data_IF_476255302384
#
_entry.id   IF_476255302384
#
_cell.length_a   1.000
_cell.length_b   1.000
_cell.length_c   1.000
_cell.angle_alpha   90.00
_cell.angle_beta   90.00
_cell.angle_gamma   90.00
#
_symmetry.space_group_name_H-M   'P 1'
#
loop_
_entity.id
_entity.type
_entity.pdbx_description
1 polymer ?
#
# COMPACT_ATOMS: atom_id res chain seq x y z
N UNK A 1 -44.09 29.92 -5.33
CA UNK A 1 -42.80 30.05 -6.35
C UNK A 1 -42.10 28.97 -5.94
N UNK A 2 -42.40 27.54 -7.24
CA UNK A 2 -42.30 26.28 -6.80
C UNK A 2 -40.84 26.82 -7.65
N UNK A 3 -39.83 25.66 -6.78
CA UNK A 3 -38.51 25.09 -8.13
C UNK A 3 -38.51 23.67 -8.18
N UNK A 4 -39.36 22.98 -8.73
CA UNK A 4 -39.59 21.69 -9.15
C UNK A 4 -38.16 20.98 -9.38
N UNK A 5 -38.61 19.42 -9.29
CA UNK A 5 -37.67 18.63 -9.33
C UNK A 5 -36.69 18.66 -10.48
N UNK A 6 -35.44 18.27 -11.28
CA UNK A 6 -35.13 17.89 -12.16
C UNK A 6 -34.34 16.35 -11.68
N UNK A 7 -34.94 15.71 -12.24
CA UNK A 7 -34.05 14.29 -12.06
C UNK A 7 -32.90 14.04 -12.00
N UNK A 8 -32.02 13.36 -10.88
CA UNK A 8 -30.30 13.62 -10.98
C UNK A 8 -30.65 11.60 -10.33
N UNK A 9 -30.62 10.79 -11.20
CA UNK A 9 -30.87 9.39 -11.08
C UNK A 9 -29.46 9.16 -10.21
N UNK A 10 -29.85 9.43 -8.80
CA UNK A 10 -28.56 8.67 -8.05
C UNK A 10 -28.63 6.97 -7.38
N UNK A 11 -28.23 6.80 -8.08
CA UNK A 11 -27.65 5.07 -8.65
C UNK A 11 -26.52 4.66 -7.59
N UNK A 12 -27.13 4.15 -6.51
CA UNK A 12 -26.36 3.93 -5.10
C UNK A 12 -25.11 3.13 -5.61
N UNK A 13 -23.80 4.12 -4.75
CA UNK A 13 -22.37 3.54 -5.26
C UNK A 13 -22.08 3.95 -3.45
N UNK A 14 -21.01 2.65 -3.29
CA UNK A 14 -20.27 3.15 -1.90
C UNK A 14 -18.71 3.77 -1.77
N UNK A 15 -19.44 5.13 -1.64
CA UNK A 15 -18.40 5.87 -1.08
C UNK A 15 -17.79 5.79 -0.35
N UNK A 16 -15.96 6.04 -0.01
CA UNK A 16 -15.38 5.85 1.59
C UNK A 16 -14.82 7.78 1.71
N UNK A 17 -15.89 7.78 2.68
CA UNK A 17 -15.65 9.54 3.14
C UNK A 17 -14.44 9.69 4.27
N UNK A 18 -13.60 10.58 3.87
CA UNK A 18 -12.42 10.95 4.83
C UNK A 18 -12.89 12.06 5.42
N UNK A 19 -13.12 12.00 6.42
CA UNK A 19 -13.53 13.07 7.59
C UNK A 19 -12.26 14.10 8.79
N UNK A 20 -11.83 14.55 8.13
CA UNK A 20 -11.22 15.83 9.28
C UNK A 20 -12.21 16.63 10.12
N UNK A 21 -12.86 16.73 11.37
CA UNK A 21 -13.42 17.48 11.34
C UNK A 21 -12.53 18.29 12.84
N UNK A 22 -12.69 19.52 12.25
CA UNK A 22 -11.98 20.54 12.69
C UNK A 22 -11.76 20.69 14.34
N UNK A 23 -13.06 19.78 14.92
CA UNK A 23 -13.04 19.60 16.23
C UNK A 23 -13.41 17.90 17.11
N UNK A 24 -11.77 17.33 16.43
CA UNK A 24 -11.54 16.47 17.36
C UNK A 24 -11.07 15.27 16.49
N UNK A 25 -10.47 15.46 15.94
CA UNK A 25 -9.34 14.19 15.06
C UNK A 25 -8.79 13.54 16.05
N UNK A 26 -8.79 12.26 16.14
CA UNK A 26 -8.26 11.72 17.69
C UNK A 26 -6.80 10.71 16.89
N UNK A 27 -5.83 11.22 17.84
CA UNK A 27 -4.56 10.27 17.13
C UNK A 27 -3.93 9.74 18.53
N UNK A 28 -3.92 8.61 18.51
CA UNK A 28 -3.47 7.51 19.27
C UNK A 28 -1.64 7.56 19.51
N UNK A 29 -1.59 8.21 20.49
CA UNK A 29 -0.23 8.73 21.14
C UNK A 29 0.12 6.83 21.82
N UNK A 30 1.15 6.62 21.44
CA UNK A 30 2.36 5.31 22.20
C UNK A 30 3.28 5.50 23.14
N UNK A 31 3.50 5.21 24.21
CA UNK A 31 4.83 5.23 24.96
C UNK A 31 4.75 3.60 25.04
N UNK A 32 6.23 2.72 24.66
CA UNK A 32 6.42 1.65 25.46
C UNK A 32 6.34 1.39 27.32
N UNK A 33 4.95 0.26 27.40
CA UNK A 33 4.79 -0.35 28.57
C UNK A 33 3.61 0.05 28.71
N UNK A 34 2.89 1.42 27.98
CA UNK A 34 0.97 1.71 28.65
C UNK A 34 0.57 1.90 27.42
N UNK A 35 -0.93 1.86 28.20
CA UNK A 35 -2.01 1.94 27.41
C UNK A 35 -2.09 3.04 26.58
N UNK A 36 -2.53 2.72 24.93
CA UNK A 36 -3.03 3.97 24.44
C UNK A 36 -3.78 5.26 25.00
N UNK A 37 -3.74 6.34 24.48
CA UNK A 37 -4.33 7.41 24.66
C UNK A 37 -4.37 8.26 23.35
N UNK A 38 -5.99 8.75 23.21
CA UNK A 38 -6.24 9.60 22.52
C UNK A 38 -5.44 11.08 22.47
N UNK A 39 -5.01 11.64 21.61
CA UNK A 39 -4.82 13.22 21.61
C UNK A 39 -5.16 14.16 21.08
N UNK A 40 -5.87 15.22 20.81
CA UNK A 40 -6.90 15.85 20.32
C UNK A 40 -5.79 17.17 19.51
N UNK A 41 -6.01 17.16 18.51
CA UNK A 41 -5.38 18.46 17.94
C UNK A 41 -5.83 19.61 17.35
N UNK A 42 -4.88 21.00 17.55
CA UNK A 42 -5.93 22.39 17.02
C UNK A 42 -6.09 22.80 15.80
N UNK A 43 -4.79 21.46 15.04
CA UNK A 43 -4.59 21.50 13.34
C UNK A 43 -3.80 20.86 13.15
N UNK A 44 -4.48 20.11 11.84
CA UNK A 44 -3.63 19.02 11.43
C UNK A 44 -3.96 19.84 9.55
N UNK A 45 -2.49 19.55 8.65
CA UNK A 45 -2.69 19.92 7.29
C UNK A 45 -2.64 18.41 7.05
N UNK A 46 -3.66 17.81 6.43
CA UNK A 46 -4.09 17.19 5.03
C UNK A 46 -3.76 17.72 3.66
N UNK A 47 -3.20 16.89 3.07
CA UNK A 47 -3.16 17.88 1.81
C UNK A 47 -4.03 16.70 0.63
N UNK A 48 -4.96 16.82 -0.09
CA UNK A 48 -5.34 16.22 -1.14
C UNK A 48 -5.00 17.14 -2.38
N UNK A 49 -4.59 16.34 -3.19
CA UNK A 49 -3.86 17.42 -4.64
C UNK A 49 -3.51 16.57 -5.92
N UNK A 50 -3.22 16.93 -7.07
CA UNK A 50 -2.69 16.51 -8.34
C UNK A 50 -1.11 16.67 -7.94
N UNK A 51 -0.47 15.67 -8.51
CA UNK A 51 0.66 14.86 -8.26
C UNK A 51 1.86 16.02 -7.88
N UNK A 52 2.25 16.27 -6.61
CA UNK A 52 4.38 16.58 -6.46
C UNK A 52 4.53 15.15 -5.62
N UNK A 53 4.45 14.43 -6.46
CA UNK A 53 5.13 12.89 -6.27
C UNK A 53 5.35 12.34 -7.31
N UNK A 54 6.50 12.57 -7.70
CA UNK A 54 6.82 11.74 -9.10
C UNK A 54 7.11 10.14 -9.20
N UNK A 55 5.97 9.67 -10.34
CA UNK A 55 4.88 9.48 -10.56
C UNK A 55 4.21 8.32 -10.30
N UNK A 56 3.32 8.29 -9.95
CA UNK A 56 2.28 6.70 -10.39
C UNK A 56 0.37 7.11 -10.21
N UNK A 57 0.54 8.62 -10.92
CA UNK A 57 -1.14 9.46 -11.12
C UNK A 57 -1.86 8.71 -12.18
N UNK A 58 -2.35 8.12 -12.08
CA UNK A 58 -3.54 7.44 -12.77
C UNK A 58 -5.01 8.46 -12.84
N UNK A 59 -5.54 8.97 -13.33
CA UNK A 59 -6.76 9.47 -13.44
C UNK A 59 -7.68 9.59 -12.87
N UNK A 60 -7.46 8.11 -12.10
CA UNK A 60 -9.14 7.86 -11.05
C UNK A 60 -8.40 7.92 -9.17
N UNK A 61 -7.25 8.27 -9.17
CA UNK A 61 -6.88 8.42 -8.06
C UNK A 61 -6.00 10.05 -7.38
N UNK A 62 -5.88 9.72 -6.06
CA UNK A 62 -5.82 11.14 -4.94
C UNK A 62 -4.58 10.77 -4.53
N UNK A 63 -3.38 11.87 -4.45
CA UNK A 63 -2.73 11.67 -3.25
C UNK A 63 -3.00 12.22 -2.08
N UNK A 64 -2.97 11.40 -0.77
CA UNK A 64 -3.09 11.45 0.69
C UNK A 64 -1.91 11.85 1.16
N UNK A 65 -2.04 13.09 1.72
CA UNK A 65 -0.40 13.31 2.87
C UNK A 65 -0.79 13.88 4.05
N UNK A 66 -0.44 12.77 5.19
CA UNK A 66 -0.73 13.07 6.60
C UNK A 66 0.75 13.97 7.31
N UNK A 67 0.98 15.27 8.06
CA UNK A 67 1.93 15.53 8.41
C UNK A 67 1.33 16.52 9.42
N UNK A 68 2.56 15.97 10.50
CA UNK A 68 3.05 16.72 12.09
C UNK A 68 3.92 17.81 11.63
N UNK A 69 3.85 18.82 12.13
CA UNK A 69 4.72 19.70 12.09
C UNK A 69 4.88 20.34 13.62
N UNK A 70 6.27 20.72 14.23
CA UNK A 70 6.31 21.47 15.30
C UNK A 70 5.17 21.34 16.56
N UNK A 71 4.72 19.87 17.04
CA UNK A 71 3.66 19.35 17.85
C UNK A 71 4.45 19.14 19.29
N UNK A 72 4.13 20.04 20.13
CA UNK A 72 5.00 20.03 21.29
C UNK A 72 3.74 18.73 22.21
N UNK A 73 4.54 17.77 22.75
CA UNK A 73 4.52 16.72 23.63
C UNK A 73 5.03 16.49 25.10
N UNK A 74 4.26 16.15 25.84
CA UNK A 74 4.73 15.92 27.33
C UNK A 74 5.77 14.82 27.72
N UNK A 75 6.14 14.22 26.54
CA UNK A 75 6.68 12.88 26.33
C UNK A 75 8.14 12.84 25.60
N UNK A 76 9.02 12.75 25.98
CA UNK A 76 10.33 12.88 25.94
C UNK A 76 10.64 12.41 24.02
N UNK A 77 10.06 10.87 23.91
CA UNK A 77 10.84 10.47 23.02
C UNK A 77 8.70 9.75 22.59
N UNK A 78 8.12 10.39 21.54
CA UNK A 78 6.68 10.20 21.47
C UNK A 78 6.75 9.94 20.61
N UNK A 79 5.86 8.00 20.67
CA UNK A 79 5.57 7.59 19.51
C UNK A 79 3.97 7.76 18.91
N UNK A 80 4.06 8.08 17.40
CA UNK A 80 2.37 8.56 16.97
C UNK A 80 1.84 7.44 16.11
N UNK A 81 0.94 6.72 15.99
CA UNK A 81 0.55 5.99 15.33
C UNK A 81 -1.56 6.79 14.98
N UNK A 82 -1.89 6.74 13.75
CA UNK A 82 -3.06 7.01 13.16
C UNK A 82 -3.70 5.45 13.13
N UNK A 83 -5.11 5.61 13.48
CA UNK A 83 -6.33 5.30 13.40
C UNK A 83 -6.63 5.28 11.99
N UNK A 84 -7.06 3.86 11.05
CA UNK A 84 -7.81 4.74 9.53
C UNK A 84 -8.81 3.70 9.88
N UNK A 85 -9.87 4.13 9.36
CA UNK A 85 -11.11 3.56 9.96
C UNK A 85 -11.79 3.78 8.06
N UNK A 86 -12.17 2.24 7.83
CA UNK A 86 -12.76 2.18 6.26
C UNK A 86 -14.16 2.10 6.44
N UNK A 87 -15.27 2.70 5.98
CA UNK A 87 -17.00 2.54 5.42
C UNK A 87 -16.56 1.79 4.41
N UNK A 88 -17.37 0.52 4.53
CA UNK A 88 -18.11 -0.42 3.65
C UNK A 88 -19.49 -0.55 3.12
N UNK A 89 -19.74 -1.18 2.10
CA UNK A 89 -20.94 -1.45 1.71
C UNK A 89 -21.94 -2.32 2.97
N UNK A 90 -23.25 -2.56 2.98
CA UNK A 90 -24.17 -3.02 3.72
C UNK A 90 -23.85 -4.64 4.07
N UNK A 91 -23.98 -4.33 5.43
CA UNK A 91 -23.69 -6.03 6.12
C UNK A 91 -24.74 -7.14 5.66
N UNK A 92 -26.12 -6.88 5.39
CA UNK A 92 -26.68 -7.96 4.80
C UNK A 92 -26.74 -8.33 3.48
N UNK A 93 -26.19 -7.82 2.54
CA UNK A 93 -25.84 -8.29 0.83
C UNK A 93 -24.37 -8.69 1.17
N UNK A 94 -24.02 -9.46 1.97
CA UNK A 94 -22.52 -9.69 1.91
C UNK A 94 -21.52 -8.51 1.40
N UNK A 95 -21.45 -7.22 2.31
CA UNK A 95 -21.29 -5.78 1.37
C UNK A 95 -19.74 -6.16 1.64
N UNK A 96 -19.04 -5.26 0.94
CA UNK A 96 -17.40 -5.09 0.81
C UNK A 96 -16.55 -5.55 1.40
N UNK A 97 -15.73 -6.29 1.20
CA UNK A 97 -14.35 -7.11 1.61
C UNK A 97 -13.25 -5.97 1.80
N UNK A 98 -12.99 -6.33 2.92
CA UNK A 98 -11.46 -5.01 3.55
C UNK A 98 -10.02 -6.26 3.14
N UNK A 99 -9.19 -6.14 2.39
CA UNK A 99 -7.92 -7.01 1.93
C UNK A 99 -6.79 -6.34 1.78
N UNK A 100 -5.80 -6.38 3.10
CA UNK A 100 -4.62 -6.33 2.78
C UNK A 100 -3.93 -6.68 2.34
N UNK A 101 -2.98 -6.66 0.86
CA UNK A 101 -1.84 -7.13 0.03
C UNK A 101 -0.74 -6.11 0.12
N UNK A 102 0.21 -6.91 -0.33
CA UNK A 102 1.72 -6.76 -0.72
C UNK A 102 1.98 -6.84 -1.91
N UNK A 103 1.95 -5.90 -2.60
CA UNK A 103 2.86 -5.81 -3.69
C UNK A 103 4.37 -5.24 -4.10
N UNK A 104 5.16 -5.86 -5.12
CA UNK A 104 6.24 -5.53 -5.22
C UNK A 104 6.32 -4.16 -5.92
N UNK A 105 7.67 -3.50 -5.60
CA UNK A 105 7.53 -2.22 -6.55
C UNK A 105 8.76 -1.09 -6.31
N UNK A 106 9.47 -1.30 -7.00
CA UNK A 106 11.25 -1.10 -7.13
C UNK A 106 10.93 0.69 -7.45
N UNK A 107 9.90 0.84 -8.01
CA UNK A 107 9.76 2.25 -8.63
C UNK A 107 9.85 3.78 -7.55
N UNK A 108 10.40 4.68 -7.79
CA UNK A 108 10.08 5.79 -6.97
C UNK A 108 10.18 5.82 -5.33
N UNK A 109 10.91 4.79 -4.44
CA UNK A 109 11.77 5.00 -3.46
C UNK A 109 12.24 3.63 -3.07
N UNK A 110 14.11 3.81 -3.44
CA UNK A 110 15.16 3.34 -3.21
C UNK A 110 15.50 2.50 -2.06
N UNK A 111 14.60 2.51 -1.05
CA UNK A 111 14.87 2.10 0.39
C UNK A 111 14.05 0.65 0.29
N UNK A 112 12.73 1.08 -0.22
CA UNK A 112 11.52 0.38 -0.13
C UNK A 112 10.57 -0.32 -0.93
N UNK A 113 11.53 -1.46 -1.35
CA UNK A 113 10.82 -2.44 -2.70
C UNK A 113 9.25 -2.74 -2.57
N UNK A 114 8.18 -2.74 -2.03
CA UNK A 114 7.31 -2.73 -2.01
C UNK A 114 6.12 -2.41 -1.26
N UNK A 115 4.97 -2.45 -1.55
CA UNK A 115 3.78 -0.96 -1.43
C UNK A 115 2.39 -2.19 -0.50
N UNK A 116 2.07 -1.75 0.63
CA UNK A 116 1.26 -2.06 0.96
C UNK A 116 -0.36 -1.31 0.55
N UNK A 117 -0.81 -2.62 0.37
CA UNK A 117 -2.45 -2.46 -0.52
C UNK A 117 -3.77 -2.86 0.58
N UNK A 118 -4.64 -1.85 0.54
CA UNK A 118 -5.87 -2.36 1.20
C UNK A 118 -6.99 -2.38 -0.58
N UNK A 119 -7.44 -3.42 -0.07
CA UNK A 119 -8.45 -3.33 -2.01
C UNK A 119 -9.79 -3.45 -1.19
N UNK A 120 -11.23 -2.51 -1.60
CA UNK A 120 -11.94 -2.65 -1.22
C UNK A 120 -12.88 -3.11 -2.37
N UNK A 121 -13.04 -4.31 -2.07
CA UNK A 121 -13.89 -5.68 -2.67
C UNK A 121 -15.18 -5.62 -2.56
N UNK A 122 -15.70 -5.45 -4.03
CA UNK A 122 -17.32 -5.47 -3.87
C UNK A 122 -17.73 -6.94 -3.85
N UNK A 123 -18.56 -7.68 -3.26
CA UNK A 123 -18.98 -9.02 -3.92
C UNK A 123 -19.28 -9.23 -5.56
N UNK A 124 -19.42 -8.21 -6.33
CA UNK A 124 -20.71 -7.99 -7.50
C UNK A 124 -19.17 -7.90 -8.34
N UNK A 125 -17.90 -7.07 -8.20
CA UNK A 125 -17.13 -6.93 -8.99
C UNK A 125 -15.51 -7.14 -8.45
N UNK A 126 -14.36 -6.60 -9.71
CA UNK A 126 -13.46 -6.23 -9.46
C UNK A 126 -13.36 -4.44 -9.03
N UNK A 127 -14.44 -3.80 -9.21
CA UNK A 127 -15.03 -2.26 -9.53
C UNK A 127 -15.49 -1.83 -8.04
N UNK A 128 -14.10 -1.60 -7.09
CA UNK A 128 -14.66 -0.46 -6.08
C UNK A 128 -13.50 -0.14 -6.47
N UNK A 129 -12.22 0.20 -4.71
CA UNK A 129 -11.09 1.15 -4.86
C UNK A 129 -10.44 0.21 -4.50
N UNK A 130 -9.49 1.37 -4.15
CA UNK A 130 -7.91 0.39 -3.09
C UNK A 130 -7.44 2.21 -2.48
N UNK A 131 -6.66 1.75 -1.40
CA UNK A 131 -5.14 2.43 -0.85
C UNK A 131 -4.29 1.94 -0.68
N UNK A 132 -2.77 2.59 -1.14
CA UNK A 132 -1.99 2.17 -1.30
C UNK A 132 -0.52 3.02 -0.66
N UNK A 133 0.63 2.58 0.13
CA UNK A 133 1.13 3.41 0.71
C UNK A 133 2.31 2.40 0.16
N UNK A 134 3.67 3.25 0.86
CA UNK A 134 4.88 2.40 0.85
C UNK A 134 5.44 2.34 2.62
N UNK A 135 5.41 1.89 2.77
CA UNK A 135 5.87 1.74 4.86
C UNK A 135 6.89 2.63 5.10
N UNK A 136 6.86 3.76 4.50
CA UNK A 136 8.16 4.66 4.82
C UNK A 136 7.58 5.79 5.83
N UNK A 137 7.51 6.96 6.34
CA UNK A 137 7.41 8.00 6.70
C UNK A 137 8.64 8.95 6.64
N UNK A 138 8.66 10.64 6.18
CA UNK A 138 9.88 10.93 6.10
C UNK A 138 9.59 12.29 7.31
N UNK A 139 10.99 12.24 8.14
CA UNK A 139 11.27 13.21 9.18
C UNK A 139 11.56 14.96 8.61
N UNK A 140 10.91 15.02 6.97
CA UNK A 140 11.18 16.05 6.75
C UNK A 140 10.57 16.50 5.31
N UNK A 141 9.98 17.62 4.97
CA UNK A 141 9.12 17.89 3.65
C UNK A 141 10.03 17.66 2.39
N UNK A 142 11.02 17.53 2.18
CA UNK A 142 11.82 17.08 0.74
C UNK A 142 12.02 15.75 0.90
N UNK A 143 11.98 14.59 2.00
CA UNK A 143 11.61 13.34 1.87
C UNK A 143 12.64 12.33 1.37
N UNK A 144 14.07 13.23 1.87
CA UNK A 144 15.37 12.02 1.08
C UNK A 144 15.42 11.12 2.34
N UNK A 145 16.35 10.57 1.50
CA UNK A 145 16.10 8.93 1.73
C UNK A 145 16.43 8.63 3.14
N UNK A 146 17.94 9.15 3.79
CA UNK A 146 18.40 8.93 5.09
C UNK A 146 16.62 9.56 6.14
N UNK A 147 16.05 10.33 5.76
CA UNK A 147 15.20 10.94 6.73
C UNK A 147 14.00 9.92 6.30
N UNK A 148 14.04 9.03 6.07
CA UNK A 148 13.17 7.88 5.92
C UNK A 148 13.05 6.79 7.55
N UNK A 149 11.77 6.34 8.12
CA UNK A 149 11.31 6.08 8.95
C UNK A 149 10.49 4.37 8.81
N UNK A 150 10.66 3.74 9.38
CA UNK A 150 9.71 2.20 9.26
C UNK A 150 8.31 2.71 9.17
N UNK A 151 7.04 2.14 8.90
CA UNK A 151 5.87 2.41 9.40
C UNK A 151 5.34 0.94 9.61
N UNK A 152 4.60 1.07 10.54
CA UNK A 152 3.87 -0.61 11.27
C UNK A 152 2.64 -0.36 10.86
N UNK A 153 1.99 -1.23 10.08
CA UNK A 153 0.41 -1.39 9.64
C UNK A 153 0.74 -2.28 11.04
N UNK A 154 -0.84 -2.88 11.68
CA UNK A 154 -1.46 -3.41 11.89
C UNK A 154 -2.69 -4.33 11.05
N UNK A 155 -3.04 -4.98 11.61
CA UNK A 155 -4.41 -6.01 11.00
C UNK A 155 -5.42 -5.37 11.06
N UNK A 156 -6.59 -5.29 9.56
CA UNK A 156 -7.29 -4.75 9.74
C UNK A 156 -8.69 -5.94 10.82
N UNK A 157 -9.45 -5.13 11.53
CA UNK A 157 -10.33 -5.64 12.21
C UNK A 157 -11.70 -4.85 12.33
N UNK A 158 -12.63 -5.77 12.27
CA UNK A 158 -14.16 -5.11 12.43
C UNK A 158 -14.31 -4.49 13.40
N UNK A 159 -15.02 -3.09 13.11
CA UNK A 159 -14.95 -1.83 14.33
C UNK A 159 -16.80 -1.68 14.30
N UNK A 160 -16.74 -0.61 15.77
CA UNK A 160 -18.34 -0.31 15.37
C UNK A 160 -18.71 1.35 15.12
N UNK A 161 -19.71 1.57 15.47
CA UNK A 161 -20.11 3.26 15.04
C UNK A 161 -19.54 3.77 15.98
N UNK A 162 -19.57 3.33 17.12
CA UNK A 162 -19.44 4.24 18.22
C UNK A 162 -17.54 4.78 18.21
N UNK A 163 -16.63 4.12 17.34
CA UNK A 163 -15.11 4.28 16.58
C UNK A 163 -15.25 5.74 16.33
N UNK A 164 -16.18 5.76 15.36
CA UNK A 164 -16.72 6.92 14.31
C UNK A 164 -17.29 8.16 15.22
N UNK A 165 -16.09 9.42 14.86
CA UNK A 165 -16.30 10.74 15.13
C UNK A 165 -18.08 11.04 15.31
N UNK A 166 -18.66 11.58 15.92
CA UNK A 166 -20.19 11.92 15.82
C UNK A 166 -20.33 13.23 14.90
N UNK A 167 -19.07 14.12 14.65
CA UNK A 167 -19.51 15.24 13.79
C UNK A 167 -18.46 14.68 12.17
N UNK A 168 -18.61 13.54 12.18
CA UNK A 168 -18.04 13.18 10.86
C UNK A 168 -19.03 13.39 9.54
N UNK A 169 -17.84 13.72 8.61
CA UNK A 169 -19.28 13.57 7.40
C UNK A 169 -19.61 12.19 6.68
N UNK A 170 -19.27 11.54 7.46
CA UNK A 170 -19.76 9.33 7.31
C UNK A 170 -20.76 9.77 7.80
N UNK A 171 -21.36 10.36 9.05
CA UNK A 171 -22.73 10.34 9.38
C UNK A 171 -23.52 11.36 8.58
N UNK A 172 -23.30 12.27 8.01
CA UNK A 172 -23.73 12.97 6.84
C UNK A 172 -24.00 12.30 5.64
N UNK A 173 -23.43 11.82 5.75
CA UNK A 173 -23.15 10.95 3.80
C UNK A 173 -24.18 9.61 3.47
N UNK A 174 -23.62 8.75 4.66
CA UNK A 174 -24.86 7.67 4.74
C UNK A 174 -25.48 7.14 5.53
N UNK A 175 -25.52 8.30 6.76
CA UNK A 175 -26.66 8.44 7.94
C UNK A 175 -26.17 7.35 9.07
N UNK A 176 -26.77 5.72 8.79
CA UNK A 176 -27.04 4.64 9.57
C UNK A 176 -25.92 4.11 9.41
N UNK A 177 -24.72 4.42 9.83
CA UNK A 177 -22.97 3.80 9.47
C UNK A 177 -23.35 2.27 10.12
N UNK A 178 -24.75 2.22 11.18
CA UNK A 178 -25.01 0.64 12.30
C UNK A 178 -25.04 -0.50 10.49
N UNK A 179 -25.61 0.32 10.09
CA UNK A 179 -25.91 -1.20 8.79
C UNK A 179 -24.98 -1.21 7.78
N UNK A 180 -23.81 -0.28 8.13
CA UNK A 180 -22.46 -0.78 7.01
C UNK A 180 -21.31 -1.30 7.62
N UNK A 181 -20.58 -2.23 6.89
CA UNK A 181 -19.50 -2.75 6.88
C UNK A 181 -18.32 -2.16 7.97
N UNK A 182 -18.15 -1.60 8.98
CA UNK A 182 -16.89 -0.59 8.85
C UNK A 182 -16.26 -1.62 9.89
N UNK A 183 -14.34 -1.13 9.41
CA UNK A 183 -13.46 -1.77 9.45
C UNK A 183 -12.21 -0.80 9.95
N UNK A 184 -11.04 -1.15 11.03
CA UNK A 184 -10.44 -0.38 11.45
C UNK A 184 -8.79 -0.93 11.40
N UNK A 185 -7.50 0.04 10.81
CA UNK A 185 -6.51 -0.70 11.07
C UNK A 185 -5.45 0.68 12.01
N UNK A 186 -4.74 0.04 12.76
CA UNK A 186 -3.66 1.05 13.12
C UNK A 186 -2.90 1.20 12.47
N UNK A 187 -1.81 2.35 12.19
CA UNK A 187 -0.37 3.07 11.29
C UNK A 187 0.48 3.40 11.97
N UNK A 188 1.45 2.70 12.91
CA UNK A 188 2.26 3.85 13.91
C UNK A 188 3.40 4.07 13.13
N UNK A 189 4.20 4.69 13.12
CA UNK A 189 5.90 5.51 12.44
C UNK A 189 6.76 5.60 13.77
N UNK A 190 8.16 5.09 13.04
CA UNK A 190 9.37 5.09 13.65
C UNK A 190 9.22 3.75 14.25
N UNK A 191 10.93 3.31 14.67
CA UNK A 191 11.62 2.12 14.96
C UNK A 191 12.18 2.75 16.35
N UNK A 192 12.83 1.33 17.12
CA UNK A 192 12.95 1.40 18.25
C UNK A 192 14.34 2.24 18.10
N UNK A 193 15.12 3.28 18.42
CA UNK A 193 16.27 3.53 18.12
C UNK A 193 16.49 4.76 17.98
N UNK A 194 15.59 5.32 16.38
CA UNK A 194 15.13 6.47 15.88
C UNK A 194 15.08 7.70 16.69
N UNK A 195 14.96 7.54 17.99
CA UNK A 195 14.58 8.89 18.14
C UNK A 195 13.45 9.61 18.16
N UNK A 196 12.32 8.04 17.26
CA UNK A 196 10.62 8.81 17.26
C UNK A 196 10.39 10.49 16.69
N UNK A 197 9.34 10.96 17.02
CA UNK A 197 8.61 12.36 16.64
C UNK A 197 9.64 13.56 17.02
N UNK A 198 10.24 13.09 18.54
CA UNK A 198 11.13 14.46 18.83
C UNK A 198 12.29 14.36 18.29
N UNK A 199 12.77 13.45 17.04
CA UNK A 199 14.34 13.78 16.48
C UNK A 199 14.56 15.03 15.71
N UNK A 200 12.91 14.92 15.29
CA UNK A 200 12.98 16.20 13.86
C UNK A 200 11.78 17.52 14.21
N UNK A 201 10.96 17.16 15.05
CA UNK A 201 9.18 17.75 15.24
C UNK A 201 8.50 17.84 14.01
N UNK A 202 8.55 16.71 13.24
CA UNK A 202 8.52 16.84 11.95
C UNK A 202 8.18 14.94 11.46
N UNK A 203 7.04 14.88 11.09
CA UNK A 203 6.73 13.63 9.99
C UNK A 203 5.65 13.75 9.04
N UNK A 204 5.96 13.28 8.24
CA UNK A 204 5.05 13.35 6.76
C UNK A 204 4.87 11.86 6.12
N UNK A 205 3.47 11.36 6.35
CA UNK A 205 3.30 9.77 5.92
C UNK A 205 2.28 10.24 4.44
N UNK A 206 2.34 9.65 3.43
CA UNK A 206 1.37 9.82 2.41
C UNK A 206 0.86 8.26 1.92
N UNK A 207 0.21 8.06 0.87
CA UNK A 207 -0.07 7.33 0.34
C UNK A 207 -1.30 7.61 -0.80
N UNK A 208 -1.34 6.85 -2.12
CA UNK A 208 -2.42 6.69 -2.78
C UNK A 208 -3.78 6.38 -2.03
N UNK A 209 -4.96 6.53 -2.90
CA UNK A 209 -6.29 6.51 -3.12
C UNK A 209 -6.69 6.46 -4.03
N UNK A 210 -7.75 5.53 -4.81
CA UNK A 210 -8.27 5.10 -5.62
C UNK A 210 -9.20 4.73 -6.19
N UNK A 211 -10.32 4.69 -6.95
CA UNK A 211 -11.28 3.73 -7.55
C UNK A 211 -10.60 2.96 -9.05
N UNK A 212 -11.68 1.34 -8.68
CA UNK A 212 -10.79 -0.15 -9.80
C UNK A 212 -9.97 -0.33 -8.75
N UNK A 213 -8.86 -1.18 -9.38
CA UNK A 213 -8.29 -1.96 -9.20
C UNK A 213 -6.76 -1.13 -8.34
N UNK A 214 -6.14 -1.97 -7.51
CA UNK A 214 -4.63 -1.32 -6.70
C UNK A 214 -3.69 -1.09 -8.12
N UNK A 215 -2.89 0.00 -8.18
CA UNK A 215 -1.80 -0.05 -9.06
C UNK A 215 -0.72 -1.23 -9.05
N UNK A 216 -0.51 -2.39 -9.89
CA UNK A 216 0.65 -3.41 -9.58
C UNK A 216 1.51 -3.12 -10.55
N UNK A 217 2.14 -2.19 -9.44
CA UNK A 217 3.61 -1.42 -10.08
C UNK A 217 4.77 -2.87 -10.46
N UNK A 218 5.01 -2.99 -11.40
CA UNK A 218 5.90 -3.90 -11.90
C UNK A 218 7.43 -3.87 -11.58
N UNK A 219 8.17 -4.75 -11.33
CA UNK A 219 9.72 -4.66 -11.62
C UNK A 219 10.04 -3.47 -12.31
N UNK A 220 10.80 -2.37 -12.80
CA UNK A 220 11.12 -1.80 -13.43
C UNK A 220 11.78 -2.35 -15.05
N UNK A 221 11.88 -1.39 -15.97
CA UNK A 221 12.42 -2.68 -16.77
C UNK A 221 13.89 -2.50 -16.87
N UNK A 222 14.94 -1.76 -16.04
CA UNK A 222 15.95 -1.27 -15.39
C UNK A 222 16.92 -2.93 -14.68
N UNK A 223 15.65 -3.22 -13.91
CA UNK A 223 15.80 -4.54 -12.89
C UNK A 223 15.90 -5.69 -14.04
N UNK A 224 14.63 -5.67 -14.90
CA UNK A 224 14.76 -6.89 -15.70
C UNK A 224 15.30 -7.26 -16.84
N UNK A 225 15.64 -5.86 -17.23
CA UNK A 225 17.19 -6.27 -18.01
C UNK A 225 18.89 -5.99 -16.77
N UNK A 226 18.80 -5.96 -15.83
CA UNK A 226 19.62 -6.46 -15.17
C UNK A 226 19.84 -8.08 -14.60
N UNK A 227 18.41 -8.34 -14.54
CA UNK A 227 18.48 -9.70 -14.41
C UNK A 227 18.68 -11.08 -15.56
N UNK A 228 17.80 -9.99 -16.26
CA UNK A 228 17.92 -11.23 -18.20
C UNK A 228 19.22 -11.14 -18.46
N UNK A 229 19.95 -10.29 -18.43
CA UNK A 229 21.47 -9.87 -18.89
C UNK A 229 22.20 -11.45 -17.45
N UNK A 230 22.05 -10.99 -16.62
CA UNK A 230 22.79 -11.39 -15.24
C UNK A 230 22.42 -12.73 -14.77
N UNK A 231 21.41 -13.72 -15.06
CA UNK A 231 21.06 -14.57 -15.28
C UNK A 231 21.02 -15.77 -16.64
N UNK A 232 20.57 -14.36 -17.67
CA UNK A 232 20.50 -15.13 -19.02
C UNK A 232 21.30 -15.47 -19.32
N UNK A 233 23.11 -15.07 -19.56
CA UNK A 233 24.22 -15.05 -20.51
C UNK A 233 24.63 -16.72 -19.33
N UNK A 234 24.68 -16.54 -17.98
CA UNK A 234 24.82 -17.90 -17.42
C UNK A 234 24.08 -19.47 -18.26
N UNK A 235 23.00 -18.82 -18.09
CA UNK A 235 21.88 -19.83 -18.37
C UNK A 235 22.12 -20.33 -19.60
N UNK A 236 22.26 -19.61 -20.58
CA UNK A 236 22.67 -19.47 -21.73
C UNK A 236 23.89 -20.68 -22.34
N UNK A 237 24.85 -20.28 -22.02
CA UNK A 237 26.65 -20.89 -21.29
C UNK A 237 26.06 -22.50 -20.73
N UNK A 238 25.94 -22.51 -19.88
CA UNK A 238 25.01 -23.99 -19.26
C UNK A 238 24.15 -24.68 -20.29
N UNK A 239 23.78 -23.99 -20.91
CA UNK A 239 22.42 -25.20 -21.98
C UNK A 239 23.34 -25.05 -22.88
N UNK A 240 24.14 -24.41 -23.45
CA UNK A 240 24.39 -25.12 -25.23
C UNK A 240 25.56 -25.06 -24.35
N UNK A 241 26.21 -25.16 -23.76
CA UNK A 241 27.61 -25.97 -23.44
C UNK A 241 27.12 -27.34 -23.09
N UNK A 242 26.46 -27.58 -22.01
CA UNK A 242 26.06 -29.34 -21.54
C UNK A 242 25.37 -29.69 -23.17
N UNK A 243 24.09 -28.77 -24.12
CA UNK A 243 24.10 -29.27 -25.21
C UNK A 243 25.12 -29.82 -26.13
N UNK A 244 25.91 -29.31 -26.41
CA UNK A 244 27.14 -29.38 -27.28
C UNK A 244 27.97 -30.99 -26.62
N UNK A 245 28.14 -30.91 -25.58
CA UNK A 245 28.65 -32.05 -24.35
C UNK A 245 28.05 -33.30 -24.92
N UNK A 246 26.70 -32.84 -24.62
CA UNK A 246 25.45 -34.32 -24.39
C UNK A 246 25.46 -34.78 -26.47
N UNK A 247 25.33 -33.88 -27.14
CA UNK A 247 25.50 -34.27 -28.88
C UNK A 247 26.78 -35.31 -28.88
N UNK A 248 28.34 -34.55 -28.90
CA UNK A 248 29.03 -35.02 -28.82
C UNK A 248 29.29 -36.56 -27.76
N UNK A 249 28.80 -36.57 -26.57
CA UNK A 249 29.11 -37.91 -26.41
C UNK A 249 27.92 -38.87 -27.21
N UNK A 250 26.81 -38.68 -27.48
CA UNK A 250 26.06 -39.69 -28.18
C UNK A 250 26.58 -39.25 -29.72
N UNK A 251 27.15 -38.59 -30.51
CA UNK A 251 27.96 -39.12 -31.96
C UNK A 251 28.82 -39.81 -31.29
N UNK A 252 29.83 -39.55 -30.02
CA UNK A 252 31.05 -41.00 -30.36
C UNK A 252 30.31 -42.40 -30.10
N UNK A 253 29.53 -42.09 -29.10
CA UNK A 253 28.54 -43.28 -29.02
C UNK A 253 28.63 -44.55 -30.21
N UNK A 254 27.42 -43.60 -30.79
CA UNK A 254 27.34 -43.99 -32.21
C UNK A 254 28.06 -44.55 -33.08
N UNK A 255 28.86 -44.04 -33.23
CA UNK A 255 30.03 -44.13 -34.24
C UNK A 255 31.14 -45.55 -33.65
N UNK A 256 30.93 -45.47 -32.53
CA UNK A 256 31.54 -46.78 -31.61
C UNK A 256 30.37 -48.15 -31.82
N UNK A 257 29.45 -47.54 -31.77
CA UNK A 257 28.60 -49.02 -32.58
C UNK A 257 28.19 -49.47 -33.83
N UNK A 258 28.43 -48.46 -34.55
CA UNK A 258 28.84 -48.49 -36.07
C UNK A 258 30.08 -49.15 -36.16
N UNK A 259 31.45 -49.20 -35.73
CA UNK A 259 32.39 -50.00 -35.38
C UNK A 259 32.57 -51.70 -35.31
N UNK A 260 31.54 -51.75 -33.82
CA UNK A 260 31.14 -53.57 -33.50
C UNK A 260 30.39 -53.97 -34.57
N UNK A 261 29.56 -53.72 -35.50
CA UNK A 261 28.49 -53.77 -37.05
C UNK A 261 29.52 -54.16 -37.98
N UNK A 262 30.30 -53.94 -38.05
CA UNK A 262 31.60 -54.17 -39.30
C UNK A 262 32.22 -55.20 -39.53
N UNK A 263 31.84 -56.75 -38.95
CA UNK A 263 32.37 -58.12 -38.89
C UNK A 263 33.48 -57.90 -40.53
N UNK A 264 35.32 -58.25 -40.22
CA UNK A 264 35.68 -57.96 -41.46
C UNK A 264 35.91 -58.69 -42.45
N UNK A 265 35.51 -58.02 -43.48
CA UNK A 265 35.18 -58.89 -44.94
C UNK A 265 37.13 -59.14 -45.75
N UNK A 266 37.54 -60.18 -45.67
CA UNK A 266 38.71 -60.50 -46.18
C UNK A 266 38.94 -62.14 -46.11
#
# INVERSE_FOLDING_TARGET
MDLQSKDCSFQTWSDLVFCLCEQGTQLLLFTPGYKWRPVRFKALRMRVGVPCFHDWSTSKAHILNFALKNISTAYKQPRFAVEVILVGGDKQQNGTSFSISRSIADQYTPSVFYVDNINFANSNSSQGGYMSWKPVAYTEEERHLANGRMVHQYGLNTTSVGYVPSYSIAHAFYGNLSQLNLSSMNVSFGNDGDGYYAASNYLVWGGLIGYGEAPLDGLSMLILIIISAGLGLPALLILGGGSIICLKKLAKKRNYDKLMVDPGVN
#
